data_IF_852897943285
#
_entry.id   IF_852897943285
#
_cell.length_a   1.000
_cell.length_b   1.000
_cell.length_c   1.000
_cell.angle_alpha   90.00
_cell.angle_beta   90.00
_cell.angle_gamma   90.00
#
_symmetry.space_group_name_H-M   'P 1'
#
loop_
_entity.id
_entity.type
_entity.pdbx_description
1 polymer ?
#
# COMPACT_ATOMS: atom_id res chain seq x y z
N UNK A 1 15.04 45.98 -18.94
CA UNK A 1 13.85 44.61 -18.77
C UNK A 1 12.71 45.06 -18.30
N UNK A 2 11.99 45.50 -19.10
CA UNK A 2 10.62 46.12 -18.80
C UNK A 2 9.77 45.36 -17.55
N UNK A 3 9.07 45.73 -16.42
CA UNK A 3 8.64 45.34 -14.88
C UNK A 3 7.65 43.98 -15.68
N UNK A 4 6.73 44.85 -16.88
CA UNK A 4 5.76 43.46 -16.99
C UNK A 4 6.16 42.48 -17.47
N UNK A 5 7.23 42.79 -18.35
CA UNK A 5 7.79 40.96 -18.64
C UNK A 5 8.71 40.27 -17.39
N UNK A 6 8.78 41.04 -16.93
CA UNK A 6 9.50 40.42 -15.25
C UNK A 6 8.55 39.59 -14.50
N UNK A 7 7.59 40.07 -15.02
CA UNK A 7 6.02 39.80 -14.11
C UNK A 7 5.41 38.52 -14.82
N UNK A 8 5.64 38.74 -15.97
CA UNK A 8 4.81 37.42 -16.73
C UNK A 8 5.83 36.29 -17.23
N UNK A 9 7.08 36.74 -16.88
CA UNK A 9 7.90 35.13 -16.68
C UNK A 9 7.86 34.95 -15.15
N UNK A 10 8.29 35.67 -14.28
CA UNK A 10 8.10 34.56 -12.66
C UNK A 10 6.38 33.98 -12.47
N UNK A 11 5.66 34.98 -13.03
CA UNK A 11 4.18 34.77 -12.55
C UNK A 11 3.70 32.90 -13.36
N UNK A 12 4.19 32.70 -15.00
CA UNK A 12 4.01 31.92 -15.73
C UNK A 12 5.05 30.61 -15.48
N UNK A 13 6.26 30.85 -15.33
CA UNK A 13 7.44 29.72 -14.54
C UNK A 13 6.84 29.33 -13.63
N UNK A 14 6.51 29.73 -12.28
CA UNK A 14 5.83 29.67 -10.85
C UNK A 14 4.33 28.45 -10.97
N UNK A 15 3.76 29.58 -11.73
CA UNK A 15 2.18 28.63 -12.23
C UNK A 15 2.32 27.28 -12.86
N UNK A 16 3.12 27.30 -13.85
CA UNK A 16 3.94 25.65 -14.62
C UNK A 16 4.26 24.69 -13.98
N UNK A 17 5.24 25.31 -12.82
CA UNK A 17 5.49 24.36 -11.65
C UNK A 17 4.81 23.65 -10.87
N UNK A 18 3.85 24.72 -10.32
CA UNK A 18 2.73 24.05 -9.59
C UNK A 18 1.64 23.01 -10.34
N UNK A 19 1.23 23.50 -11.81
CA UNK A 19 0.74 23.02 -12.22
C UNK A 19 1.13 21.30 -12.96
N UNK A 20 2.45 21.15 -13.32
CA UNK A 20 3.24 19.91 -13.41
C UNK A 20 3.36 19.10 -11.81
N UNK A 21 3.31 19.61 -10.74
CA UNK A 21 2.92 19.36 -9.46
C UNK A 21 1.60 18.62 -9.30
N UNK A 22 0.89 19.10 -9.82
CA UNK A 22 -0.70 18.80 -9.58
C UNK A 22 -1.31 17.60 -10.82
N UNK A 23 -0.54 17.80 -11.83
CA UNK A 23 -0.63 16.86 -12.95
C UNK A 23 -0.35 15.43 -12.15
N UNK A 24 1.02 15.80 -11.77
CA UNK A 24 2.11 14.47 -11.06
C UNK A 24 1.64 14.04 -10.44
N UNK A 25 0.78 14.56 -9.43
CA UNK A 25 0.12 14.11 -8.01
C UNK A 25 -1.20 13.13 -8.98
N UNK A 26 -2.09 13.59 -10.27
CA UNK A 26 -3.00 12.92 -10.72
C UNK A 26 -2.37 11.59 -10.98
N UNK A 27 -0.84 11.57 -11.49
CA UNK A 27 -0.73 10.34 -12.33
C UNK A 27 -0.72 9.31 -11.60
N UNK A 28 -0.99 9.55 -10.54
CA UNK A 28 -1.20 8.16 -9.48
C UNK A 28 0.28 7.28 -9.75
N UNK A 29 1.09 7.53 -8.68
CA UNK A 29 2.70 6.23 -8.15
C UNK A 29 2.27 4.98 -8.76
N UNK A 30 2.83 4.69 -10.08
CA UNK A 30 2.59 3.17 -10.49
C UNK A 30 3.22 2.65 -9.51
N UNK A 31 2.42 1.06 -9.26
CA UNK A 31 3.37 0.62 -8.39
C UNK A 31 4.54 -0.53 -9.47
N UNK A 32 5.66 -0.69 -8.75
CA UNK A 32 6.21 -1.06 -9.52
C UNK A 32 6.17 -2.79 -9.91
N UNK A 33 5.45 -3.31 -9.02
CA UNK A 33 4.13 -4.57 -9.60
C UNK A 33 2.52 -3.94 -9.51
N UNK A 34 1.77 -4.84 -10.40
CA UNK A 34 0.73 -4.50 -9.90
C UNK A 34 0.14 -5.23 -8.95
N UNK A 35 -0.79 -4.59 -7.85
CA UNK A 35 -1.37 -5.08 -7.00
C UNK A 35 -2.25 -6.42 -6.99
N UNK A 36 -1.98 -7.23 -6.58
CA UNK A 36 -2.41 -8.85 -6.48
C UNK A 36 -4.07 -8.91 -5.67
N UNK A 37 -3.52 -8.23 -4.45
CA UNK A 37 -4.47 -8.30 -3.87
C UNK A 37 -5.90 -7.05 -3.54
N UNK A 38 -6.83 -7.26 -4.11
CA UNK A 38 -7.56 -6.79 -3.91
C UNK A 38 -8.18 -5.74 -2.46
N UNK A 39 -8.67 -7.03 -1.26
CA UNK A 39 -9.32 -6.55 0.11
C UNK A 39 -8.12 -7.38 1.09
N UNK A 40 -7.76 -6.85 2.43
CA UNK A 40 -7.19 -7.83 3.12
C UNK A 40 -7.71 -7.23 4.59
N UNK A 41 -8.18 -8.77 5.06
CA UNK A 41 -8.47 -8.47 5.89
C UNK A 41 -7.62 -9.09 7.41
N UNK A 42 -7.31 -7.90 7.84
CA UNK A 42 -5.61 -8.13 9.22
C UNK A 42 -6.52 -8.25 10.78
N UNK A 43 -6.85 -9.09 11.10
CA UNK A 43 -7.19 -9.80 12.46
C UNK A 43 -5.94 -9.66 13.46
N UNK A 44 -6.26 -8.41 14.60
CA UNK A 44 -4.88 -8.38 15.74
C UNK A 44 -6.02 -9.68 16.61
N UNK A 45 -4.72 -10.72 17.12
CA UNK A 45 -5.22 -11.35 18.08
C UNK A 45 -4.19 -11.78 19.54
N UNK A 46 -4.54 -11.37 20.33
CA UNK A 46 -3.64 -11.26 21.63
C UNK A 46 -3.25 -12.86 22.08
N UNK A 47 -2.01 -13.40 21.91
CA UNK A 47 -1.43 -14.71 21.59
C UNK A 47 -1.74 -15.56 19.97
N UNK A 48 -2.31 -14.99 19.29
CA UNK A 48 -2.78 -15.66 17.91
C UNK A 48 -3.67 -16.17 17.58
N UNK A 49 -4.12 -16.74 16.53
CA UNK A 49 -5.57 -17.31 16.37
C UNK A 49 -4.81 -18.60 16.73
N UNK A 50 -6.17 -19.32 17.61
CA UNK A 50 -6.17 -20.70 18.33
C UNK A 50 -6.05 -22.12 17.27
N UNK A 51 -5.48 -22.88 17.35
CA UNK A 51 -5.20 -23.85 16.56
C UNK A 51 -6.81 -24.52 15.79
N UNK A 52 -7.79 -24.33 16.55
CA UNK A 52 -9.44 -24.15 15.95
C UNK A 52 -9.91 -23.44 14.71
N UNK A 53 -9.04 -21.89 14.92
CA UNK A 53 -9.55 -21.29 13.59
C UNK A 53 -8.70 -21.04 12.79
N UNK A 54 -7.45 -21.62 13.05
CA UNK A 54 -6.46 -21.83 11.51
C UNK A 54 -7.35 -23.32 11.13
N UNK A 55 -6.93 -22.34 9.28
CA UNK A 55 -6.94 -23.93 8.52
C UNK A 55 -6.15 -24.54 7.73
N UNK A 56 -5.29 -25.17 8.95
CA UNK A 56 -3.89 -25.62 8.67
C UNK A 56 -4.05 -27.01 8.90
N UNK A 57 -4.04 -28.03 7.94
CA UNK A 57 -3.86 -29.18 8.20
C UNK A 57 -2.82 -29.76 8.60
N UNK A 58 -2.85 -30.24 9.96
CA UNK A 58 -2.11 -31.44 10.64
C UNK A 58 -2.13 -32.30 10.39
N UNK A 59 -1.45 -32.99 9.64
CA UNK A 59 -1.40 -35.02 9.26
C UNK A 59 -1.05 -35.55 10.65
N UNK A 60 -0.03 -34.96 11.07
CA UNK A 60 0.96 -35.97 12.74
C UNK A 60 0.00 -36.07 13.63
N UNK A 61 -1.09 -35.02 13.95
CA UNK A 61 -2.04 -34.94 14.96
C UNK A 61 -2.40 -36.00 14.96
N UNK A 62 -3.15 -36.64 14.03
CA UNK A 62 -4.20 -37.75 13.27
C UNK A 62 -3.03 -39.25 14.19
N UNK A 63 -1.68 -39.06 14.00
CA UNK A 63 -0.96 -40.44 13.96
C UNK A 63 -0.52 -40.08 15.70
N UNK A 64 -0.91 -39.52 16.44
CA UNK A 64 0.07 -38.93 17.92
C UNK A 64 -0.97 -38.79 18.92
N UNK A 65 -2.59 -39.27 18.31
CA UNK A 65 -3.95 -38.97 18.94
C UNK A 65 -3.60 -40.47 19.83
N UNK A 66 -3.55 -40.12 21.11
CA UNK A 66 -4.03 -41.58 22.02
C UNK A 66 -2.21 -41.99 22.42
N UNK A 67 -1.34 -41.60 22.11
CA UNK A 67 0.01 -41.41 22.37
C UNK A 67 0.50 -40.90 24.13
N UNK A 68 0.77 -41.44 24.93
CA UNK A 68 0.86 -41.11 26.19
C UNK A 68 2.35 -40.58 26.43
N UNK A 69 2.92 -39.08 27.00
CA UNK A 69 3.95 -38.59 26.75
C UNK A 69 5.47 -39.24 27.60
#
# INVERSE_FOLDING_TARGET
MPRRNFLQRFGGGLGGLALANMLHAESGQSLHHPAKAKRVIYLFQSGGPSQIDLFDHKPSLKEETGKEL
#
